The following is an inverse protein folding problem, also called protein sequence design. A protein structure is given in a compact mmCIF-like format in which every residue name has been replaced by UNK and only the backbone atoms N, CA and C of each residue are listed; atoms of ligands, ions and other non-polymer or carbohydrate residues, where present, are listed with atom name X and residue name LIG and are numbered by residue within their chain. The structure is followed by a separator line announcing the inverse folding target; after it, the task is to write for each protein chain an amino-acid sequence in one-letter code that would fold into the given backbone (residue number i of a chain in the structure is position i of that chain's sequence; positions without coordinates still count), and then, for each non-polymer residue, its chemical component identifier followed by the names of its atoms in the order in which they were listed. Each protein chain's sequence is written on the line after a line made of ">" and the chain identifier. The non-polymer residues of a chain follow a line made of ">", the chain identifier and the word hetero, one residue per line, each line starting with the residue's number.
data_IF_550231178156
#
_entry.id   IF_550231178156
#
_cell.length_a   1.000
_cell.length_b   1.000
_cell.length_c   1.000
_cell.angle_alpha   90.00
_cell.angle_beta   90.00
_cell.angle_gamma   90.00
#
_symmetry.space_group_name_H-M   'P 1'
#
loop_
_entity.id
_entity.type
_entity.pdbx_description
1 polymer ?
#
# COMPACT_ATOMS: atom_id res chain seq x y z
N UNK A 1 -4.43 7.27 13.17
CA UNK A 1 -4.91 7.92 14.64
C UNK A 1 -5.38 6.77 15.83
N UNK A 2 -4.85 7.83 17.31
CA UNK A 2 -5.13 7.51 18.34
C UNK A 2 -6.30 8.32 18.57
N UNK A 3 -6.98 7.95 19.69
CA UNK A 3 -8.05 8.55 19.93
C UNK A 3 -8.84 9.44 18.90
N UNK A 4 -9.08 9.32 17.91
CA UNK A 4 -9.98 10.45 17.11
C UNK A 4 -8.87 11.50 16.45
N UNK A 5 -7.53 11.20 16.79
CA UNK A 5 -6.35 12.49 16.96
C UNK A 5 -5.37 11.64 15.71
N UNK A 6 -5.07 12.64 14.59
CA UNK A 6 -3.75 12.10 13.60
C UNK A 6 -2.69 11.59 14.57
N UNK A 7 -2.44 10.86 14.32
CA UNK A 7 -1.15 10.30 14.92
C UNK A 7 0.14 10.82 14.40
N UNK A 8 0.84 12.00 14.93
CA UNK A 8 1.81 12.76 15.35
C UNK A 8 3.33 12.35 15.55
N UNK A 9 4.07 11.99 14.89
CA UNK A 9 5.28 11.83 15.01
C UNK A 9 6.51 12.71 15.38
N UNK A 10 6.68 12.77 15.96
CA UNK A 10 8.27 13.82 16.20
C UNK A 10 9.38 13.51 15.47
N UNK A 11 8.85 13.83 14.39
CA UNK A 11 10.06 13.51 12.80
C UNK A 11 9.77 14.11 12.06
N UNK A 12 10.72 14.37 11.05
CA UNK A 12 10.63 14.91 9.59
C UNK A 12 9.48 14.28 8.51
N UNK A 13 8.70 13.04 9.06
CA UNK A 13 8.23 11.71 7.99
C UNK A 13 6.87 11.33 9.31
N UNK A 14 5.83 11.13 8.72
CA UNK A 14 4.88 9.89 9.88
C UNK A 14 5.23 8.77 8.92
N UNK A 15 6.19 8.03 9.10
CA UNK A 15 6.87 7.04 8.73
C UNK A 15 6.88 6.60 7.09
N UNK A 16 7.68 5.48 7.12
CA UNK A 16 8.25 4.85 5.83
C UNK A 16 7.70 3.42 5.30
N UNK A 17 6.52 3.31 5.10
CA UNK A 17 5.56 2.10 5.05
C UNK A 17 6.17 1.97 3.67
N UNK A 18 6.32 2.45 2.60
CA UNK A 18 6.65 1.83 1.27
C UNK A 18 8.52 1.07 1.73
N UNK A 19 9.57 1.20 2.66
CA UNK A 19 10.25 0.74 3.30
C UNK A 19 10.44 -0.43 3.84
N UNK A 20 9.16 -0.99 4.18
CA UNK A 20 8.41 -2.05 5.04
C UNK A 20 9.14 -3.25 4.39
N UNK A 21 10.18 -4.43 4.71
CA UNK A 21 10.27 -5.66 3.75
C UNK A 21 9.24 -6.57 3.91
N UNK A 22 8.93 -6.90 2.59
CA UNK A 22 7.01 -7.62 2.32
C UNK A 22 7.44 -8.62 1.44
N UNK A 23 8.91 -9.02 1.78
CA UNK A 23 9.51 -10.40 0.72
C UNK A 23 9.07 -11.55 2.09
N UNK A 24 8.74 -12.68 0.41
CA UNK A 24 8.23 -13.82 0.87
C UNK A 24 9.24 -15.03 0.42
N UNK A 25 10.31 -14.69 0.94
CA UNK A 25 11.47 -15.95 0.72
C UNK A 25 11.92 -16.54 -0.37
N UNK A 26 11.70 -15.48 -1.81
CA UNK A 26 11.74 -15.61 -2.99
C UNK A 26 13.73 -15.85 -3.00
N UNK A 27 14.37 -15.99 -3.78
CA UNK A 27 16.04 -16.08 -3.68
C UNK A 27 16.39 -14.40 -4.00
N UNK A 28 15.45 -13.49 -4.99
CA UNK A 28 16.01 -12.50 -5.28
C UNK A 28 15.06 -11.42 -5.40
N UNK A 29 14.87 -10.65 -4.17
CA UNK A 29 13.45 -10.08 -3.90
C UNK A 29 14.05 -8.83 -4.50
N UNK A 30 13.01 -7.85 -5.18
CA UNK A 30 13.32 -6.32 -5.56
C UNK A 30 13.91 -5.46 -4.82
N UNK A 31 14.66 -4.38 -5.63
CA UNK A 31 15.03 -3.54 -4.77
C UNK A 31 14.31 -1.99 -4.99
N UNK A 32 14.41 -1.50 -3.93
CA UNK A 32 13.42 -0.10 -4.42
C UNK A 32 14.24 0.79 -4.55
N UNK A 33 14.01 1.81 -4.85
CA UNK A 33 14.74 2.81 -5.20
C UNK A 33 15.61 3.40 -4.46
N UNK A 34 15.72 3.57 -3.05
CA UNK A 34 16.32 3.70 -1.46
C UNK A 34 17.27 2.63 -1.62
N UNK A 35 17.76 1.62 -2.57
CA UNK A 35 18.53 0.55 -1.89
C UNK A 35 17.77 -0.86 -1.24
N UNK A 36 16.43 -0.34 -0.69
CA UNK A 36 16.47 -1.26 0.57
C UNK A 36 15.98 -2.81 -0.10
N UNK A 37 16.04 -3.97 -0.11
CA UNK A 37 15.94 -5.01 -0.69
C UNK A 37 15.00 -5.64 -0.06
N UNK A 38 13.41 -6.11 -0.77
CA UNK A 38 12.35 -6.92 -0.34
C UNK A 38 11.04 -5.48 -0.42
N UNK A 39 11.75 -4.09 0.18
CA UNK A 39 10.51 -3.36 0.15
C UNK A 39 9.28 -2.88 -0.42
N UNK A 40 8.22 -2.76 -0.09
CA UNK A 40 7.09 -2.52 -0.88
C UNK A 40 7.11 -1.76 -2.14
N UNK A 41 7.77 -0.71 -1.54
CA UNK A 41 7.90 0.22 -3.14
C UNK A 41 8.52 -0.44 -3.94
N UNK A 42 9.40 -1.79 -3.72
CA UNK A 42 10.10 -2.22 -5.08
C UNK A 42 9.35 -3.29 -5.70
N UNK A 43 8.31 -3.73 -5.18
CA UNK A 43 7.03 -4.16 -5.82
C UNK A 43 5.94 -3.33 -6.57
N UNK A 44 6.09 -2.22 -5.55
CA UNK A 44 4.57 -1.78 -6.34
C UNK A 44 4.88 -0.28 -6.22
N UNK A 45 6.37 0.48 -6.56
CA UNK A 45 6.42 2.03 -6.77
C UNK A 45 6.50 1.68 -8.77
N UNK A 46 6.11 3.00 -8.60
CA UNK A 46 5.76 3.44 -10.12
C UNK A 46 6.65 3.23 -11.41
N UNK A 47 8.56 2.79 -10.35
CA UNK A 47 9.12 2.74 -11.24
C UNK A 47 9.44 1.21 -11.48
N UNK A 48 8.89 0.32 -10.31
CA UNK A 48 8.72 -1.20 -10.66
C UNK A 48 7.52 -1.72 -11.38
N UNK A 49 6.59 -1.10 -11.23
CA UNK A 49 5.11 -0.81 -12.24
C UNK A 49 5.24 -0.88 -13.96
N UNK A 50 5.82 0.52 -13.76
CA UNK A 50 6.51 0.50 -15.55
C UNK A 50 7.67 -0.18 -15.82
N UNK A 51 8.86 -0.87 -15.01
CA UNK A 51 9.69 -2.00 -15.58
C UNK A 51 9.25 -2.84 -15.70
N UNK A 52 7.77 -3.48 -15.41
CA UNK A 52 7.19 -4.58 -15.19
C UNK A 52 6.23 -4.50 -16.94
N UNK A 53 5.42 -3.49 -16.65
CA UNK A 53 4.38 -3.59 -17.59
C UNK A 53 4.42 -2.78 -19.05
N UNK A 54 5.51 -2.09 -18.46
CA UNK A 54 5.54 -0.82 -19.69
C UNK A 54 4.62 0.36 -19.08
N UNK A 55 4.75 1.64 -19.65
CA UNK A 55 4.51 3.03 -18.96
C UNK A 55 3.16 3.18 -19.51
N UNK A 56 3.12 2.59 -20.63
CA UNK A 56 1.51 2.81 -21.24
C UNK A 56 0.49 1.68 -20.95
N UNK A 57 1.32 0.61 -19.96
CA UNK A 57 0.02 -0.32 -20.03
C UNK A 57 -0.18 -1.07 -18.50
N UNK A 58 0.57 -0.06 -17.80
CA UNK A 58 0.51 0.00 -16.32
C UNK A 58 -0.97 -0.59 -15.43
N UNK A 59 -1.72 0.25 -16.10
CA UNK A 59 -3.18 0.25 -15.79
C UNK A 59 -3.62 -0.93 -16.16
N UNK A 60 -3.53 -1.50 -17.54
CA UNK A 60 -3.97 -2.85 -17.66
C UNK A 60 -3.28 -3.75 -17.17
N UNK A 61 -2.23 -3.52 -17.03
CA UNK A 61 -1.79 -4.96 -15.99
C UNK A 61 -1.81 -4.81 -15.07
N UNK A 62 -2.20 -4.08 -14.44
CA UNK A 62 -2.53 -3.78 -12.53
C UNK A 62 -3.87 -4.66 -12.67
N UNK A 63 -4.96 -4.10 -13.43
CA UNK A 63 -6.44 -4.92 -13.78
C UNK A 63 -6.74 -6.31 -13.99
N UNK A 64 -5.08 -6.84 -14.02
CA UNK A 64 -4.82 -8.28 -14.33
C UNK A 64 -4.35 -9.04 -13.72
N UNK A 65 -3.80 -8.49 -12.45
CA UNK A 65 -3.57 -9.29 -11.54
C UNK A 65 -4.13 -10.05 -10.49
N UNK A 66 -3.46 -11.27 -10.16
CA UNK A 66 -4.57 -12.66 -9.40
C UNK A 66 -3.84 -12.34 -8.07
N UNK A 67 -4.17 -12.90 -7.09
CA UNK A 67 -3.83 -13.55 -6.29
C UNK A 67 -2.12 -13.90 -5.83
N UNK A 68 -1.84 -14.56 -6.99
CA UNK A 68 -0.56 -15.44 -6.78
C UNK A 68 0.75 -14.07 -6.71
N UNK A 69 0.17 -13.22 -7.85
CA UNK A 69 1.39 -11.76 -8.05
C UNK A 69 2.16 -11.46 -7.01
N UNK A 70 3.29 -11.16 -7.29
CA UNK A 70 4.41 -10.36 -6.27
C UNK A 70 4.05 -9.34 -5.85
N UNK A 71 2.61 -8.12 -6.81
CA UNK A 71 2.43 -7.01 -6.72
C UNK A 71 1.58 -6.99 -5.24
N UNK A 72 0.50 -7.73 -5.62
CA UNK A 72 -0.57 -8.23 -4.83
C UNK A 72 -0.08 -8.64 -3.52
N UNK A 73 0.61 -10.11 -3.36
CA UNK A 73 1.10 -10.40 -2.46
C UNK A 73 2.00 -9.22 -1.46
N UNK A 74 2.59 -8.65 -2.25
CA UNK A 74 3.45 -7.56 -1.01
C UNK A 74 2.23 -6.57 -0.24
N UNK A 75 1.42 -6.22 -1.57
CA UNK A 75 0.29 -5.01 -0.80
C UNK A 75 -0.72 -5.55 0.61
N UNK A 76 -0.84 -7.03 0.38
CA UNK A 76 -1.35 -8.13 0.89
C UNK A 76 -0.57 -8.31 1.83
N UNK A 77 0.46 -8.76 2.08
CA UNK A 77 1.07 -8.09 3.04
C UNK A 77 1.14 -6.91 4.39
N UNK A 78 1.72 -6.11 3.66
CA UNK A 78 1.75 -4.61 4.08
C UNK A 78 0.33 -4.05 4.64
N UNK A 79 -0.75 -4.28 4.46
CA UNK A 79 -1.97 -4.20 4.37
C UNK A 79 -1.98 -4.91 5.98
N UNK A 80 -1.86 -6.23 6.14
CA UNK A 80 -1.80 -7.16 7.13
C UNK A 80 -0.67 -6.22 8.28
N UNK A 81 0.38 -6.35 7.73
CA UNK A 81 1.06 -5.24 8.65
C UNK A 81 0.82 -4.25 9.51
N UNK A 82 0.31 -3.49 8.67
CA UNK A 82 -0.34 -2.03 9.09
C UNK A 82 -1.83 -2.58 10.18
N UNK A 83 -2.58 -3.60 9.52
CA UNK A 83 -3.31 -4.17 10.55
C UNK A 83 -3.04 -4.41 11.73
N UNK A 84 -1.83 -4.85 12.06
CA UNK A 84 -1.10 -5.67 13.70
C UNK A 84 -0.78 -4.63 13.82
N UNK A 85 -0.03 -3.54 13.47
CA UNK A 85 0.13 -2.08 14.03
C UNK A 85 -0.44 -0.93 14.68
N UNK A 86 -1.64 -1.04 13.62
CA UNK A 86 -2.28 0.90 13.75
C UNK A 86 -4.06 -0.14 14.00
N UNK A 87 -4.23 -1.22 13.75
CA UNK A 87 -6.26 -1.45 13.89
C UNK A 87 -6.52 -0.52 13.19
N UNK A 88 -6.23 -0.56 11.86
CA UNK A 88 -7.04 0.66 11.57
C UNK A 88 -8.56 0.40 11.16
N UNK A 89 -9.59 1.03 10.92
CA UNK A 89 -10.91 0.99 10.16
C UNK A 89 -10.93 1.15 8.79
N UNK A 90 -10.11 2.08 8.47
CA UNK A 90 -10.14 2.07 6.88
C UNK A 90 -8.08 2.00 6.75
N UNK A 91 -8.39 1.77 5.36
CA UNK A 91 -7.10 1.65 4.23
C UNK A 91 -7.34 2.11 3.37
N UNK A 92 -6.56 3.42 2.47
CA UNK A 92 -6.33 3.93 1.54
C UNK A 92 -5.53 3.76 0.78
N UNK A 93 -5.53 3.83 -0.40
CA UNK A 93 -4.31 3.69 -1.47
C UNK A 93 -4.75 4.72 -2.27
N UNK A 94 -4.01 6.10 -1.81
CA UNK A 94 -3.83 7.43 -2.54
C UNK A 94 -2.96 7.86 -3.66
N UNK A 95 -3.20 8.58 -4.36
CA UNK A 95 -2.15 9.41 -5.29
C UNK A 95 -2.83 8.22 -6.79
N UNK A 96 -1.96 9.17 -7.80
CA UNK A 96 -2.01 8.84 -8.87
C UNK A 96 -1.87 6.62 -9.08
N UNK A 97 -0.47 6.30 -8.04
CA UNK A 97 -0.27 4.62 -8.68
C UNK A 97 -1.45 4.36 -7.55
N UNK A 98 -1.82 4.73 -6.29
CA UNK A 98 -3.16 4.10 -5.37
C UNK A 98 -4.24 3.88 -5.98
N UNK A 99 -4.98 5.11 -7.20
CA UNK A 99 -5.55 5.18 -7.85
C UNK A 99 -5.79 4.28 -9.33
N UNK A 100 -4.56 3.49 -9.99
CA UNK A 100 -4.38 2.19 -10.47
C UNK A 100 -4.54 0.83 -9.89
N UNK A 101 -4.89 0.67 -8.68
CA UNK A 101 -5.72 -0.88 -8.05
C UNK A 101 -6.78 -0.48 -7.86
N UNK A 102 -7.64 0.57 -8.25
CA UNK A 102 -9.23 0.54 -7.94
C UNK A 102 -10.18 -0.83 -8.35
N UNK A 103 -9.49 -1.40 -9.35
CA UNK A 103 -10.12 -2.72 -10.46
C UNK A 103 -9.88 -3.77 -9.17
N UNK A 104 -8.74 -3.63 -8.40
CA UNK A 104 -8.36 -4.84 -7.83
C UNK A 104 -8.69 -4.76 -6.38
N UNK A 105 -9.48 -3.60 -6.09
CA UNK A 105 -9.36 -3.45 -4.35
C UNK A 105 -10.59 -4.66 -3.66
N UNK A 106 -11.12 -5.21 -4.70
CA UNK A 106 -12.23 -5.96 -4.05
C UNK A 106 -11.46 -7.23 -3.73
N UNK A 107 -10.25 -7.95 -4.88
CA UNK A 107 -9.31 -9.02 -4.73
C UNK A 107 -7.97 -8.62 -3.66
N UNK A 108 -7.75 -7.50 -3.19
CA UNK A 108 -6.69 -7.02 -2.04
C UNK A 108 -7.39 -6.91 -1.04
N UNK A 109 -8.49 -6.73 -0.82
CA UNK A 109 -9.71 -6.52 0.47
C UNK A 109 -9.61 -8.36 0.70
N UNK A 110 -10.11 -9.30 0.04
CA UNK A 110 -10.54 -10.43 0.08
C UNK A 110 -9.20 -10.93 0.21
N UNK A 111 -8.20 -10.76 0.25
CA UNK A 111 -7.01 -11.83 -0.19
C UNK A 111 -6.43 -11.12 1.30
N UNK A 112 -6.29 -9.74 1.62
CA UNK A 112 -5.93 -9.10 2.78
C UNK A 112 -6.56 -9.95 4.23
N UNK A 113 -8.13 -10.18 3.86
CA UNK A 113 -8.57 -10.12 5.13
C UNK A 113 -8.90 -11.96 5.14
N UNK A 114 -8.41 -12.83 4.52
CA UNK A 114 -8.35 -14.20 4.71
C UNK A 114 -7.09 -14.51 5.73
N UNK A 115 -7.44 -15.06 6.90
CA UNK A 115 -6.83 -15.46 7.81
C UNK A 115 -6.23 -14.22 8.55
N UNK A 116 -6.90 -13.08 8.71
CA UNK A 116 -6.28 -11.81 9.19
C UNK A 116 -6.79 -11.62 10.46
N UNK A 117 -5.45 -11.49 11.35
CA UNK A 117 -5.36 -11.81 12.52
C UNK A 117 -6.79 -10.97 13.40
N UNK A 118 -7.25 -11.95 14.37
CA UNK A 118 -8.43 -11.12 15.43
C UNK A 118 -7.83 -9.90 16.11
N UNK A 119 -7.18 -9.05 15.81
CA UNK A 119 -6.88 -7.98 16.30
C UNK A 119 -7.67 -6.93 15.29
N UNK A 120 -7.81 -7.08 14.28
CA UNK A 120 -8.22 -6.26 12.95
C UNK A 120 -9.64 -6.30 13.15
N UNK A 121 -9.69 -4.73 13.06
CA UNK A 121 -11.60 -4.04 12.86
C UNK A 121 -12.40 -4.75 12.52
N UNK A 122 -13.14 -5.44 12.97
CA UNK A 122 -14.61 -5.89 12.01
C UNK A 122 -15.19 -4.95 11.34
N UNK A 123 -15.45 -4.94 10.19
CA UNK A 123 -16.09 -3.91 9.24
C UNK A 123 -14.95 -3.27 8.65
N UNK A 124 -13.72 -3.13 8.39
CA UNK A 124 -12.63 -2.65 7.71
C UNK A 124 -12.98 -2.44 6.66
N UNK A 125 -12.37 -1.25 5.84
CA UNK A 125 -12.61 -1.02 3.93
C UNK A 125 -11.39 -0.95 3.96
N UNK A 126 -11.08 -1.03 2.11
CA UNK A 126 -10.13 -1.02 2.12
C UNK A 126 -10.66 0.16 0.33
N UNK A 127 -10.11 1.22 0.39
CA UNK A 127 -10.78 2.38 -0.84
C UNK A 127 -9.72 2.92 -1.48
N UNK A 128 -9.75 3.23 -2.69
CA UNK A 128 -9.29 4.24 -3.28
C UNK A 128 -9.28 6.00 -3.13
N UNK A 129 -8.64 6.21 -3.50
CA UNK A 129 -8.53 8.12 -3.68
C UNK A 129 -7.70 8.67 -4.61
N UNK A 130 -8.59 9.09 -5.74
CA UNK A 130 -7.63 10.17 -6.59
C UNK A 130 -8.26 11.57 -6.49
N UNK A 131 -7.41 12.01 -5.45
CA UNK A 131 -7.95 13.93 -4.90
C UNK A 131 -6.36 13.98 -5.40
N UNK A 132 -6.04 15.16 -6.34
CA UNK A 132 -4.86 15.67 -6.50
C UNK A 132 -4.33 16.75 -5.56
N UNK A 133 -5.62 16.78 -4.72
CA UNK A 133 -4.91 18.71 -3.95
C UNK A 133 -4.85 17.52 -2.01
N UNK A 134 -4.80 16.29 -2.13
CA UNK A 134 -4.41 16.09 -0.98
C UNK A 134 -2.71 16.34 -0.17
N UNK A 135 -1.88 16.41 -0.88
CA UNK A 135 -0.59 17.26 -0.46
C UNK A 135 -0.81 18.62 -0.15
N UNK A 136 -1.98 19.15 -0.78
CA UNK A 136 -1.73 20.44 -0.25
C UNK A 136 -3.03 20.97 0.47
N UNK A 137 -3.98 20.16 0.84
CA UNK A 137 -5.24 19.95 2.11
C UNK A 137 -4.22 19.68 3.34
N UNK A 138 -3.43 18.80 3.22
CA UNK A 138 -2.44 18.05 4.14
C UNK A 138 -1.40 19.46 4.40
N UNK A 139 -1.11 20.36 3.97
CA UNK A 139 -0.08 21.31 3.95
C UNK A 139 -0.63 22.60 4.92
N UNK A 140 -2.12 22.62 4.57
CA UNK A 140 -3.02 23.38 5.14
C UNK A 140 -3.68 23.32 6.74
N UNK A 141 -3.59 21.74 6.80
CA UNK A 141 -4.05 21.77 7.88
C UNK A 141 -2.49 21.38 9.19
N UNK A 142 -1.74 21.70 8.51
CA UNK A 142 -0.35 21.48 9.53
C UNK A 142 0.46 23.15 9.48
N UNK A 143 -0.26 24.03 8.93
CA UNK A 143 0.32 25.55 9.21
C UNK A 143 -0.67 25.87 10.31
#
# INVERSE_FOLDING_TARGET
>A
IEDGRPLTLDGATIGHVGQMDVSFGEPDPPIGPDGGRGSLEGYVGWPALVCRFGEHHAADGIARLDTDDPVVRALVRAIRICHAMYKPGVIRLVGGVGALFEPIVPLLHAAASDRLTGVARPGWRLETMDDPYLAAIGAAWSA
#
